data_IF_968871734580
#
_entry.id   IF_968871734580
#
_cell.length_a   1.000
_cell.length_b   1.000
_cell.length_c   1.000
_cell.angle_alpha   90.00
_cell.angle_beta   90.00
_cell.angle_gamma   90.00
#
_symmetry.space_group_name_H-M   'P 1'
#
loop_
_entity.id
_entity.type
_entity.pdbx_description
1 polymer ?
#
# COMPACT_ATOMS: atom_id res chain seq x y z
N UNK A 1 -47.86 -52.39 -30.63
CA UNK A 1 -47.28 -51.02 -30.31
C UNK A 1 -47.17 -51.32 -28.84
N UNK A 2 -46.43 -51.09 -27.68
CA UNK A 2 -45.03 -51.62 -27.72
C UNK A 2 -44.88 -51.43 -26.04
N UNK A 3 -43.99 -52.43 -26.12
CA UNK A 3 -43.92 -53.28 -24.50
C UNK A 3 -42.53 -52.33 -23.95
N UNK A 4 -43.22 -52.33 -22.81
CA UNK A 4 -42.65 -52.08 -22.00
C UNK A 4 -40.95 -52.67 -21.62
N UNK A 5 -40.02 -52.62 -21.38
CA UNK A 5 -38.77 -53.67 -20.91
C UNK A 5 -38.97 -53.67 -19.24
N UNK A 6 -39.43 -54.98 -18.98
CA UNK A 6 -39.14 -55.41 -17.61
C UNK A 6 -38.01 -55.07 -17.19
N UNK A 7 -37.58 -53.89 -16.26
CA UNK A 7 -36.22 -54.07 -15.83
C UNK A 7 -36.13 -54.99 -14.40
N UNK A 8 -35.41 -55.57 -14.35
CA UNK A 8 -35.28 -57.14 -13.64
C UNK A 8 -34.84 -55.47 -11.89
N UNK A 9 -35.11 -56.40 -10.68
CA UNK A 9 -34.85 -55.52 -9.07
C UNK A 9 -33.45 -55.36 -8.92
N UNK A 10 -32.68 -55.98 -9.70
CA UNK A 10 -31.17 -56.11 -9.42
C UNK A 10 -30.99 -55.01 -10.69
N UNK A 11 -30.82 -54.91 -11.75
CA UNK A 11 -30.98 -53.59 -12.35
C UNK A 11 -30.93 -52.59 -12.24
N UNK A 12 -32.12 -52.40 -12.06
CA UNK A 12 -32.35 -51.82 -10.66
C UNK A 12 -31.32 -50.61 -9.76
N UNK A 13 -31.27 -52.18 -8.49
CA UNK A 13 -30.21 -51.62 -7.75
C UNK A 13 -28.67 -51.49 -8.14
N UNK A 14 -28.38 -52.28 -8.85
CA UNK A 14 -26.79 -51.74 -9.67
C UNK A 14 -26.72 -50.35 -10.37
N UNK A 15 -27.91 -50.14 -10.52
CA UNK A 15 -28.03 -48.57 -11.09
C UNK A 15 -27.72 -47.34 -10.12
N UNK A 16 -29.13 -47.81 -9.00
CA UNK A 16 -28.65 -47.07 -7.80
C UNK A 16 -27.31 -46.90 -7.07
N UNK A 17 -26.71 -48.13 -6.79
CA UNK A 17 -25.24 -47.80 -6.53
C UNK A 17 -24.34 -47.68 -7.22
N UNK A 18 -24.96 -47.65 -8.45
CA UNK A 18 -23.43 -46.56 -9.55
C UNK A 18 -23.87 -45.49 -9.32
N UNK A 19 -24.86 -45.13 -9.20
CA UNK A 19 -25.81 -43.43 -8.70
C UNK A 19 -24.51 -42.81 -7.38
N UNK A 20 -25.24 -43.53 -6.42
CA UNK A 20 -24.47 -43.02 -4.94
C UNK A 20 -23.43 -43.18 -5.14
N UNK A 21 -22.31 -44.30 -5.60
CA UNK A 21 -20.85 -44.30 -5.91
C UNK A 21 -20.03 -42.84 -6.30
N UNK A 22 -21.15 -42.01 -7.16
CA UNK A 22 -20.75 -40.77 -7.70
C UNK A 22 -20.80 -39.90 -7.28
N UNK A 23 -21.40 -39.79 -6.31
CA UNK A 23 -21.89 -38.36 -5.53
C UNK A 23 -21.40 -38.11 -4.22
N UNK A 24 -20.01 -38.47 -4.14
CA UNK A 24 -19.35 -38.02 -2.87
C UNK A 24 -18.87 -36.52 -4.07
N UNK A 25 -19.10 -35.38 -3.30
CA UNK A 25 -19.12 -33.86 -3.80
C UNK A 25 -17.27 -33.86 -3.20
N UNK A 26 -16.52 -33.69 -4.27
CA UNK A 26 -15.40 -33.06 -4.15
C UNK A 26 -15.37 -32.61 -3.21
N UNK A 27 -14.08 -32.72 -1.50
CA UNK A 27 -13.81 -31.92 -0.60
C UNK A 27 -13.96 -30.73 -0.95
N UNK A 28 -15.02 -29.54 -0.36
CA UNK A 28 -14.51 -28.13 -0.59
C UNK A 28 -12.98 -27.40 -0.39
N UNK A 29 -12.30 -27.21 -1.51
CA UNK A 29 -10.94 -26.60 -1.00
C UNK A 29 -10.54 -26.03 -0.09
N UNK A 30 -9.81 -26.17 0.83
CA UNK A 30 -9.13 -25.98 2.24
C UNK A 30 -9.72 -25.01 1.77
N UNK A 31 -10.54 -24.06 2.70
CA UNK A 31 -10.32 -22.16 3.12
C UNK A 31 -8.89 -21.68 2.36
N UNK A 32 -8.99 -20.77 1.24
CA UNK A 32 -7.52 -20.47 0.54
C UNK A 32 -7.52 -19.47 1.84
N UNK A 33 -6.61 -19.73 2.60
CA UNK A 33 -5.89 -18.45 3.63
C UNK A 33 -5.26 -17.95 2.53
N UNK A 34 -6.07 -16.77 1.87
CA UNK A 34 -5.29 -15.28 1.74
C UNK A 34 -4.65 -14.54 2.75
N UNK A 35 -3.26 -15.34 2.26
CA UNK A 35 -2.38 -14.80 2.89
C UNK A 35 -2.33 -13.18 2.89
N UNK A 36 -2.85 -12.27 4.08
CA UNK A 36 -2.94 -11.37 4.34
C UNK A 36 -1.46 -11.10 4.74
N UNK A 37 -0.68 -10.84 4.11
CA UNK A 37 0.69 -10.41 4.01
C UNK A 37 0.62 -9.03 3.64
N UNK A 38 1.58 -8.26 4.43
CA UNK A 38 2.04 -6.90 4.30
C UNK A 38 2.51 -6.67 2.92
N UNK A 39 1.89 -6.02 1.70
CA UNK A 39 2.38 -5.80 0.46
C UNK A 39 2.56 -4.06 0.34
N UNK A 40 3.64 -4.19 0.29
CA UNK A 40 4.26 -2.36 0.14
C UNK A 40 3.86 -1.62 -1.06
N UNK A 41 3.41 -2.09 -2.18
CA UNK A 41 2.52 -1.14 -3.37
C UNK A 41 1.44 -0.93 -2.56
N UNK A 42 0.65 -1.82 -1.66
CA UNK A 42 -0.82 -0.98 -0.83
C UNK A 42 -0.40 0.13 0.15
N UNK A 43 0.75 0.03 0.36
CA UNK A 43 1.05 1.75 0.96
C UNK A 43 1.72 2.63 -0.29
N UNK A 44 2.63 2.43 -1.24
CA UNK A 44 3.30 2.85 -2.18
C UNK A 44 4.77 2.71 -1.65
N UNK A 45 5.94 3.30 -2.67
CA UNK A 45 6.98 3.18 -2.84
C UNK A 45 7.72 4.78 -1.90
N UNK A 46 8.39 4.83 -1.37
CA UNK A 46 8.97 6.52 -0.68
C UNK A 46 10.62 6.28 -1.22
N UNK A 47 10.75 7.33 -2.65
CA UNK A 47 11.91 7.54 -3.12
C UNK A 47 12.05 9.10 -2.67
N UNK A 48 13.05 9.95 -1.90
CA UNK A 48 12.91 10.72 -1.89
C UNK A 48 13.31 11.88 -2.67
N UNK A 49 12.80 12.56 -3.13
CA UNK A 49 13.55 13.50 -4.54
C UNK A 49 12.78 14.99 -4.49
N UNK A 50 13.45 15.77 -4.06
CA UNK A 50 12.51 17.14 -3.91
C UNK A 50 12.64 17.94 -5.34
N UNK A 51 13.20 17.70 -6.36
CA UNK A 51 12.67 18.16 -7.33
C UNK A 51 11.88 17.93 -7.90
N UNK A 52 11.48 16.73 -7.69
CA UNK A 52 10.07 16.18 -8.13
C UNK A 52 8.72 16.40 -7.78
N UNK A 53 7.48 16.23 -8.24
CA UNK A 53 6.28 16.25 -7.57
C UNK A 53 6.47 15.72 -6.30
N UNK A 54 5.66 15.79 -5.45
CA UNK A 54 5.34 15.11 -4.38
C UNK A 54 5.11 13.68 -4.40
N UNK A 55 4.26 13.47 -5.34
CA UNK A 55 4.15 12.12 -5.60
C UNK A 55 3.73 11.76 -6.93
N UNK A 56 3.92 10.39 -7.56
CA UNK A 56 3.09 10.29 -8.83
C UNK A 56 2.94 8.74 -8.69
N UNK A 57 2.50 8.48 -10.08
CA UNK A 57 1.99 6.83 -10.26
C UNK A 57 2.45 6.53 -10.90
N UNK A 58 3.48 5.70 -11.08
CA UNK A 58 4.79 5.00 -11.76
C UNK A 58 4.48 3.25 -12.45
N UNK A 59 3.95 2.59 -13.30
CA UNK A 59 3.53 1.67 -13.41
C UNK A 59 2.44 1.14 -12.60
N UNK A 60 1.36 1.94 -12.57
CA UNK A 60 0.37 1.74 -11.74
C UNK A 60 0.74 1.63 -9.94
N UNK A 61 2.01 2.46 -9.30
CA UNK A 61 2.32 2.13 -8.16
C UNK A 61 1.94 3.21 -7.72
N UNK A 62 2.16 3.85 -6.28
CA UNK A 62 2.62 5.09 -5.70
C UNK A 62 3.47 5.33 -5.68
N UNK A 63 4.27 6.02 -6.04
CA UNK A 63 5.98 6.89 -5.48
C UNK A 63 5.37 7.95 -4.68
N UNK A 64 5.54 7.99 -3.38
CA UNK A 64 6.04 9.33 -2.84
C UNK A 64 7.40 10.13 -2.98
N UNK A 65 7.73 11.44 -3.62
CA UNK A 65 8.58 11.93 -3.23
C UNK A 65 8.88 12.84 -1.77
N UNK A 66 7.95 13.47 -1.33
CA UNK A 66 7.74 13.98 -0.28
C UNK A 66 7.65 13.55 1.09
N UNK A 67 8.38 13.60 1.92
CA UNK A 67 8.43 12.69 3.16
C UNK A 67 7.53 12.63 4.09
N UNK A 68 6.48 13.95 4.42
CA UNK A 68 5.34 14.62 5.16
C UNK A 68 3.81 13.77 4.43
N UNK A 69 4.10 13.73 3.00
CA UNK A 69 3.35 12.64 2.17
C UNK A 69 3.11 11.28 2.05
N UNK A 70 4.57 10.87 2.47
CA UNK A 70 4.70 9.43 2.86
C UNK A 70 4.30 8.95 4.08
N UNK A 71 4.66 9.95 5.11
CA UNK A 71 4.40 9.61 6.55
C UNK A 71 2.88 9.73 6.99
N UNK A 72 2.46 10.63 6.27
CA UNK A 72 0.67 11.15 6.13
C UNK A 72 0.31 10.01 5.92
N UNK A 73 0.28 9.43 5.23
CA UNK A 73 -0.32 8.05 4.42
C UNK A 73 -0.28 6.94 5.16
N UNK A 74 1.21 6.94 5.75
CA UNK A 74 1.25 5.75 7.24
C UNK A 74 0.89 5.33 8.36
N UNK A 75 0.68 6.48 8.92
CA UNK A 75 -0.28 6.88 9.58
C UNK A 75 -1.66 6.91 9.85
N UNK A 76 -2.12 7.35 8.50
CA UNK A 76 -3.76 6.76 8.00
C UNK A 76 -4.02 5.49 7.94
N UNK A 77 -2.25 4.94 7.78
CA UNK A 77 -3.59 2.85 7.24
C UNK A 77 -3.25 2.23 8.65
N UNK A 78 -2.02 2.77 9.59
CA UNK A 78 -1.78 2.16 10.93
C UNK A 78 -3.29 2.70 11.61
N UNK A 79 -3.83 3.91 11.77
CA UNK A 79 -4.56 4.68 13.18
C UNK A 79 -5.34 3.30 13.31
N UNK A 80 -5.39 3.30 14.84
CA UNK A 80 -6.60 2.56 15.07
C UNK A 80 -6.74 0.78 15.08
N UNK A 81 -5.64 0.70 13.95
CA UNK A 81 -6.03 -1.28 13.18
C UNK A 81 -4.79 -1.65 14.30
N UNK A 82 -5.87 -2.69 15.63
CA UNK A 82 -5.45 -3.49 15.90
C UNK A 82 -4.85 -5.11 15.44
N UNK A 83 -5.50 -5.33 14.25
CA UNK A 83 -5.54 -6.26 13.56
C UNK A 83 -5.48 -6.50 12.21
N UNK A 84 -4.45 -7.65 11.56
CA UNK A 84 -4.61 -7.63 9.69
C UNK A 84 -3.09 -6.58 9.97
N UNK A 85 -2.77 -6.76 8.52
CA UNK A 85 -1.55 -5.97 8.11
C UNK A 85 -0.74 -5.07 8.03
N UNK A 86 -1.73 -4.24 8.53
CA UNK A 86 -2.09 -2.70 8.73
C UNK A 86 -1.78 -2.88 10.58
N UNK A 87 -1.64 -3.49 11.21
CA UNK A 87 -1.29 -2.91 12.33
C UNK A 87 0.02 -2.82 13.00
N UNK A 88 0.16 -1.61 13.09
CA UNK A 88 1.71 -0.80 13.30
C UNK A 88 2.88 -1.77 13.18
N UNK A 89 2.96 -2.66 13.52
CA UNK A 89 3.89 -3.56 14.14
C UNK A 89 4.51 -4.42 12.94
N UNK A 90 3.10 -4.70 12.65
CA UNK A 90 3.50 -5.97 11.12
C UNK A 90 3.86 -4.59 9.84
N UNK A 91 3.08 -2.97 9.83
CA UNK A 91 4.01 -2.38 9.09
C UNK A 91 5.30 -1.67 9.51
N UNK A 92 5.74 -1.54 10.61
CA UNK A 92 7.20 -0.77 10.90
C UNK A 92 8.30 -2.26 11.05
N UNK A 93 7.73 -3.33 10.78
CA UNK A 93 8.92 -4.39 10.79
C UNK A 93 8.97 -4.61 8.90
N UNK A 94 8.05 -4.71 8.30
CA UNK A 94 8.22 -4.61 6.66
C UNK A 94 8.08 -3.16 6.17
N UNK A 95 8.42 -2.22 6.68
CA UNK A 95 8.38 -0.78 6.48
C UNK A 95 9.66 -0.21 5.26
N UNK A 96 10.87 -1.02 5.50
CA UNK A 96 12.07 -1.21 4.45
C UNK A 96 11.87 -1.75 3.02
N UNK A 97 10.59 -2.40 2.95
CA UNK A 97 9.76 -2.93 1.33
C UNK A 97 9.61 -1.61 0.35
N UNK A 98 9.44 -0.87 1.27
CA UNK A 98 8.85 0.64 1.01
C UNK A 98 9.50 1.68 0.10
N UNK A 99 11.30 1.64 1.09
CA UNK A 99 12.31 2.37 0.36
C UNK A 99 12.63 1.95 -0.62
N UNK A 100 13.25 3.52 -1.37
CA UNK A 100 13.52 3.22 -2.73
C UNK A 100 15.06 4.14 -2.84
N UNK A 101 15.85 3.90 -3.81
CA UNK A 101 16.89 4.89 -3.90
C UNK A 101 17.72 5.53 -3.02
N UNK A 102 17.73 6.71 -2.56
CA UNK A 102 18.04 7.69 -1.58
C UNK A 102 18.21 7.22 0.10
N UNK A 103 16.48 6.77 -0.21
CA UNK A 103 15.80 6.43 1.14
C UNK A 103 16.18 4.79 1.59
N UNK A 104 16.18 3.88 0.48
CA UNK A 104 17.19 2.76 0.50
C UNK A 104 18.47 2.69 1.17
N UNK A 105 19.11 3.38 0.64
CA UNK A 105 20.65 3.47 0.57
C UNK A 105 20.53 4.20 2.17
N UNK A 106 20.24 4.93 2.40
CA UNK A 106 20.06 5.51 3.83
C UNK A 106 20.14 4.36 4.90
N UNK A 107 19.09 3.73 5.05
CA UNK A 107 18.86 2.62 5.77
C UNK A 107 19.73 1.32 5.84
N UNK A 108 20.19 1.10 4.63
CA UNK A 108 21.04 -0.06 4.22
C UNK A 108 22.36 0.34 4.44
N UNK A 109 23.00 1.64 4.43
CA UNK A 109 24.55 2.00 4.60
C UNK A 109 24.68 2.88 5.82
N UNK A 110 23.42 3.85 6.23
CA UNK A 110 24.00 5.12 6.61
C UNK A 110 23.74 4.79 8.45
N UNK A 111 22.30 4.10 8.45
CA UNK A 111 22.04 3.96 10.08
C UNK A 111 23.19 2.78 10.50
N UNK A 112 23.00 2.93 11.89
CA UNK A 112 23.54 2.26 12.94
C UNK A 112 23.28 0.84 13.29
N UNK A 113 23.94 -0.33 12.80
CA UNK A 113 23.51 -1.47 13.33
C UNK A 113 21.96 -1.56 14.65
N UNK A 114 22.32 -0.79 15.32
CA UNK A 114 21.21 -0.86 16.66
C UNK A 114 19.78 -0.10 16.40
N UNK A 115 20.02 1.02 15.03
CA UNK A 115 18.95 1.86 14.95
C UNK A 115 17.66 1.21 14.20
N UNK A 116 18.54 -0.20 13.39
CA UNK A 116 16.93 -0.55 12.30
C UNK A 116 16.15 -1.71 12.82
N UNK A 117 17.06 -2.19 14.79
CA UNK A 117 15.87 -2.63 15.03
C UNK A 117 14.99 -1.86 15.95
N UNK A 118 15.61 -1.21 16.16
CA UNK A 118 14.30 -0.12 16.89
C UNK A 118 13.30 0.96 16.16
N UNK A 119 13.80 0.87 15.02
CA UNK A 119 12.72 1.22 13.85
C UNK A 119 11.54 0.52 13.63
N UNK A 120 11.83 -1.09 13.30
CA UNK A 120 11.47 -2.41 13.62
C UNK A 120 10.44 -2.32 14.54
N UNK A 121 10.34 -1.81 15.61
CA UNK A 121 9.39 -1.81 17.29
C UNK A 121 8.16 -0.28 17.02
N UNK A 122 8.33 0.79 16.08
CA UNK A 122 7.43 1.68 16.18
C UNK A 122 6.94 2.23 14.82
N UNK A 123 6.01 2.30 14.11
CA UNK A 123 5.59 3.34 13.48
C UNK A 123 6.39 5.23 13.73
N UNK A 124 6.09 5.73 15.10
CA UNK A 124 6.15 6.79 15.05
C UNK A 124 7.48 7.03 15.55
N UNK A 125 8.63 6.03 15.47
CA UNK A 125 9.75 6.08 15.05
C UNK A 125 9.90 6.08 14.25
N UNK A 126 9.89 5.10 12.75
CA UNK A 126 9.97 5.28 12.14
C UNK A 126 9.61 6.94 10.81
N UNK A 127 8.63 7.22 11.26
CA UNK A 127 8.22 8.75 10.70
C UNK A 127 8.78 9.68 11.12
N UNK A 128 9.17 9.85 12.75
CA UNK A 128 10.39 10.85 12.99
C UNK A 128 11.06 10.37 12.55
N UNK A 129 11.95 9.46 12.42
CA UNK A 129 13.61 9.52 11.22
C UNK A 129 13.76 10.18 10.28
N UNK A 130 12.11 9.42 9.23
CA UNK A 130 12.07 9.80 8.38
C UNK A 130 12.40 11.56 7.77
N UNK A 131 11.00 11.85 8.73
CA UNK A 131 11.15 13.22 8.54
C UNK A 131 11.91 14.17 8.64
N UNK A 132 12.86 13.63 10.12
CA UNK A 132 13.99 14.28 10.27
C UNK A 132 15.59 13.68 9.30
N UNK A 133 15.59 13.24 8.49
CA UNK A 133 16.16 12.63 7.41
C UNK A 133 15.80 13.53 6.37
N UNK A 134 15.22 13.28 5.73
CA UNK A 134 14.28 13.52 4.07
C UNK A 134 13.84 14.93 4.52
N UNK A 135 13.15 15.93 5.47
CA UNK A 135 12.54 16.70 5.31
C UNK A 135 13.43 18.04 4.92
N UNK A 136 12.94 18.87 3.79
CA UNK A 136 13.30 19.74 2.94
C UNK A 136 14.16 20.97 4.20
N UNK A 137 15.11 21.60 3.89
CA UNK A 137 15.32 22.30 4.77
C UNK A 137 14.65 23.85 4.70
N UNK A 138 14.28 24.56 5.88
CA UNK A 138 13.04 25.84 6.08
C UNK A 138 13.30 26.90 4.87
N UNK A 139 15.08 26.77 4.49
CA UNK A 139 15.28 28.00 3.29
C UNK A 139 15.11 27.81 2.20
N UNK A 140 14.83 26.31 1.34
CA UNK A 140 14.38 25.85 0.32
C UNK A 140 12.59 25.88 0.33
N UNK A 141 12.37 25.53 1.50
CA UNK A 141 10.60 25.26 1.54
C UNK A 141 10.45 27.02 1.53
N UNK A 142 10.68 27.54 2.10
CA UNK A 142 10.80 29.46 2.29
C UNK A 142 10.82 29.81 0.44
N UNK A 143 11.70 29.67 -0.16
CA UNK A 143 12.17 29.52 -1.17
C UNK A 143 10.74 29.31 -2.17
N UNK A 144 10.68 28.05 -2.52
CA UNK A 144 9.58 27.71 -3.29
C UNK A 144 8.27 28.66 -2.95
N UNK A 145 8.02 28.43 -1.49
CA UNK A 145 6.99 29.72 -1.02
C UNK A 145 6.81 30.86 -2.03
N UNK A 146 7.81 31.56 -1.46
CA UNK A 146 7.98 33.31 -2.23
C UNK A 146 7.92 32.59 -3.77
N UNK A 147 8.21 31.58 -4.06
CA UNK A 147 7.68 31.63 -5.63
C UNK A 147 6.53 31.34 -6.26
N UNK A 148 5.78 30.43 -5.13
CA UNK A 148 4.21 30.12 -5.18
C UNK A 148 3.30 31.29 -5.23
N UNK A 149 3.78 32.69 -5.79
CA UNK A 149 2.88 33.47 -5.98
C UNK A 149 2.22 33.48 -6.81
N UNK A 150 0.56 33.22 -6.84
CA UNK A 150 -0.81 33.69 -7.79
C UNK A 150 -0.50 35.05 -8.16
N UNK A 151 -0.51 35.33 -9.20
CA UNK A 151 -0.36 36.66 -9.79
C UNK A 151 -2.23 36.73 -10.55
N UNK A 152 -2.22 38.16 -11.08
CA UNK A 152 -3.17 38.33 -11.79
C UNK A 152 -3.09 38.08 -13.32
N UNK A 153 -1.57 37.40 -13.69
CA UNK A 153 -1.47 36.53 -15.26
C UNK A 153 -1.57 35.77 -14.94
N UNK A 154 -2.05 34.45 -13.60
CA UNK A 154 -2.06 33.28 -13.39
C UNK A 154 -3.79 33.52 -13.60
N UNK A 155 -3.95 34.21 -13.32
CA UNK A 155 -5.77 34.60 -13.17
C UNK A 155 -6.72 34.70 -14.45
N UNK A 156 -5.42 35.39 -15.50
CA UNK A 156 -6.20 35.64 -16.72
C UNK A 156 -6.42 34.38 -17.92
N UNK A 157 -5.47 33.52 -17.65
CA UNK A 157 -5.97 32.33 -18.30
C UNK A 157 -7.14 31.37 -17.24
N UNK A 158 -7.71 31.87 -16.45
CA UNK A 158 -8.49 30.80 -15.74
C UNK A 158 -7.86 29.58 -15.33
N UNK A 159 -6.77 30.30 -14.67
CA UNK A 159 -6.38 28.96 -14.02
C UNK A 159 -6.49 28.35 -12.39
N UNK A 160 -7.14 27.51 -12.21
CA UNK A 160 -8.43 27.58 -10.64
C UNK A 160 -6.78 27.56 -9.56
N UNK A 161 -7.98 28.79 -8.93
CA UNK A 161 -6.97 29.12 -7.56
C UNK A 161 -7.06 27.91 -6.33
N UNK A 162 -7.56 26.84 -6.86
CA UNK A 162 -7.45 25.69 -5.98
C UNK A 162 -6.49 24.59 -5.48
N UNK A 163 -5.84 24.69 -7.22
CA UNK A 163 -4.84 24.33 -7.46
C UNK A 163 -3.67 24.64 -6.74
N UNK A 164 -3.39 25.77 -6.78
CA UNK A 164 -2.35 26.80 -5.76
C UNK A 164 -2.65 26.15 -4.72
N UNK A 165 -3.71 26.20 -3.99
CA UNK A 165 -4.02 25.99 -2.46
C UNK A 165 -3.41 24.93 -2.02
N UNK A 166 -4.01 23.31 -2.96
CA UNK A 166 -3.40 22.34 -2.80
C UNK A 166 -2.02 22.10 -2.66
N UNK A 167 -1.43 22.99 -3.66
CA UNK A 167 0.80 23.15 -3.69
C UNK A 167 0.72 22.97 -2.44
N UNK A 168 0.24 24.92 -1.71
CA UNK A 168 0.41 25.06 -0.69
C UNK A 168 0.32 24.49 0.64
N UNK A 169 -0.52 23.43 0.72
CA UNK A 169 -0.95 22.68 1.83
C UNK A 169 0.34 21.82 2.25
N UNK A 170 0.91 21.34 0.99
CA UNK A 170 1.87 20.51 0.90
C UNK A 170 3.31 20.57 0.83
N UNK A 171 3.27 21.94 1.21
CA UNK A 171 4.68 22.97 1.20
C UNK A 171 4.66 23.08 3.03
N UNK A 172 3.75 23.16 3.44
CA UNK A 172 3.84 23.82 5.50
C UNK A 172 3.60 21.99 5.96
#
# INVERSE_FOLDING_TARGET
MGSIPNMSAEEFQQLIEGVLRRAVPPPPPPPQVIQDRFRAQDLGYFEPDNDKRHSETVDGRMTYHNVFSFTSRLRTKTQGVTTGNWQGQIVATNLDQCLKGKAENWYTNEISVTTPAGLKTSIDLWCFELESRFRESPGVVLTKLERLRYTIRDARPRKDPEEYVQVLATIT
#
